data_IF_683814203217
#
_entry.id   IF_683814203217
#
_cell.length_a   1.000
_cell.length_b   1.000
_cell.length_c   1.000
_cell.angle_alpha   90.00
_cell.angle_beta   90.00
_cell.angle_gamma   90.00
#
_symmetry.space_group_name_H-M   'P 1'
#
loop_
_entity.id
_entity.type
_entity.pdbx_description
1 polymer ?
#
# COMPACT_ATOMS: atom_id res chain seq x y z
N UNK A 1 32.27 -24.29 20.98
CA UNK A 1 30.46 -24.55 20.98
C UNK A 1 30.09 -23.80 19.81
N UNK A 2 29.81 -23.72 18.65
CA UNK A 2 29.46 -23.13 17.66
C UNK A 2 28.36 -22.12 18.15
N UNK A 3 28.31 -20.92 18.09
CA UNK A 3 27.07 -19.41 18.30
C UNK A 3 26.25 -19.72 17.30
N UNK A 4 24.95 -20.18 18.12
CA UNK A 4 23.53 -20.42 16.98
C UNK A 4 23.86 -19.26 16.25
N UNK A 5 24.02 -18.76 14.73
CA UNK A 5 23.72 -17.19 14.65
C UNK A 5 22.06 -17.03 14.24
N UNK A 6 21.61 -16.52 14.87
CA UNK A 6 20.45 -15.67 15.15
C UNK A 6 19.65 -15.00 13.41
N UNK A 7 18.78 -15.86 13.45
CA UNK A 7 18.03 -16.00 11.77
C UNK A 7 17.13 -14.52 11.99
N UNK A 8 17.00 -13.82 10.96
CA UNK A 8 16.15 -12.61 11.00
C UNK A 8 15.22 -13.38 10.03
N UNK A 9 13.86 -12.12 10.74
CA UNK A 9 12.39 -12.42 9.68
C UNK A 9 12.17 -10.78 9.31
N UNK A 10 11.40 -10.84 8.06
CA UNK A 10 10.84 -9.89 7.57
C UNK A 10 10.52 -8.95 8.79
N UNK A 11 10.29 -8.92 9.61
CA UNK A 11 9.93 -7.76 10.75
C UNK A 11 10.95 -7.33 11.43
N UNK A 12 11.86 -7.93 11.76
CA UNK A 12 13.39 -7.92 12.76
C UNK A 12 14.02 -6.64 11.27
N UNK A 13 13.96 -6.75 10.25
CA UNK A 13 14.10 -6.10 9.34
C UNK A 13 13.36 -4.52 9.05
N UNK A 14 12.23 -4.99 8.98
CA UNK A 14 11.64 -3.72 8.64
C UNK A 14 11.90 -2.48 9.90
N UNK A 15 11.65 -3.25 10.89
CA UNK A 15 12.09 -2.41 12.58
C UNK A 15 13.87 -1.49 12.51
N UNK A 16 14.57 -2.62 12.05
CA UNK A 16 15.93 -1.91 11.83
C UNK A 16 16.15 -0.96 10.45
N UNK A 17 15.29 -0.93 9.70
CA UNK A 17 15.06 0.18 8.77
C UNK A 17 13.98 1.35 9.47
N UNK A 18 13.13 0.92 9.89
CA UNK A 18 13.17 2.37 10.32
C UNK A 18 13.46 3.03 11.53
N UNK A 19 14.18 2.01 12.27
CA UNK A 19 15.49 2.53 13.77
C UNK A 19 16.46 3.02 13.17
N UNK A 20 16.92 3.17 11.57
CA UNK A 20 18.03 3.66 11.41
C UNK A 20 17.37 5.37 10.38
N UNK A 21 16.28 5.59 9.68
CA UNK A 21 15.41 6.77 9.14
C UNK A 21 14.90 7.06 10.54
N UNK A 22 14.91 7.00 11.44
CA UNK A 22 14.32 7.45 12.52
C UNK A 22 16.22 8.21 13.38
N UNK A 23 16.80 7.48 13.52
CA UNK A 23 18.28 7.70 14.22
C UNK A 23 19.40 8.48 13.00
N UNK A 24 19.31 8.87 11.64
CA UNK A 24 19.91 9.63 10.90
C UNK A 24 19.01 10.90 10.00
N UNK A 25 17.74 10.76 10.09
CA UNK A 25 16.83 11.82 9.87
C UNK A 25 16.66 11.52 8.36
N UNK A 26 16.90 10.42 7.69
CA UNK A 26 17.04 10.07 6.13
C UNK A 26 17.07 8.75 6.01
N UNK A 27 16.52 8.13 4.68
CA UNK A 27 16.30 6.72 4.24
C UNK A 27 18.00 6.45 3.62
N UNK A 28 18.25 5.07 4.57
CA UNK A 28 19.36 4.37 3.45
C UNK A 28 19.81 4.69 2.67
N UNK A 29 20.48 5.07 1.74
CA UNK A 29 21.01 5.45 0.50
C UNK A 29 21.37 4.04 -0.45
N UNK A 30 21.72 2.81 0.32
CA UNK A 30 21.99 1.77 -0.43
C UNK A 30 22.12 0.64 0.98
N UNK A 31 21.54 -0.85 0.32
CA UNK A 31 21.74 -2.14 1.03
C UNK A 31 22.79 -1.90 2.01
N UNK A 32 24.07 -1.20 1.87
CA UNK A 32 25.15 -1.49 2.63
C UNK A 32 25.18 -0.67 4.09
N UNK A 33 24.86 0.58 3.86
CA UNK A 33 24.07 1.51 4.65
C UNK A 33 23.66 0.77 5.77
N UNK A 34 22.55 0.62 5.75
CA UNK A 34 21.30 -0.05 6.31
C UNK A 34 22.11 -1.52 7.05
N UNK A 35 23.18 -2.46 6.25
CA UNK A 35 23.60 -3.63 7.06
C UNK A 35 24.87 -2.53 7.82
N UNK A 36 25.78 -1.48 7.70
CA UNK A 36 26.46 -1.17 8.65
C UNK A 36 26.12 -1.14 9.62
N UNK A 37 24.69 -0.11 9.49
CA UNK A 37 23.92 0.19 10.80
C UNK A 37 23.47 -0.62 11.86
N UNK A 38 23.01 -1.85 11.12
CA UNK A 38 22.41 -3.15 11.87
C UNK A 38 23.26 -3.96 12.12
N UNK A 39 24.51 -4.10 11.60
CA UNK A 39 25.83 -5.07 12.08
C UNK A 39 25.28 -6.30 11.52
N UNK A 40 24.15 -6.70 10.52
CA UNK A 40 23.31 -7.67 10.19
C UNK A 40 24.37 -8.61 9.26
N UNK A 41 24.28 -9.79 8.65
CA UNK A 41 24.52 -10.48 7.70
C UNK A 41 23.92 -10.09 6.26
N UNK A 42 24.72 -9.57 5.25
CA UNK A 42 24.37 -9.89 3.68
C UNK A 42 23.45 -10.43 3.28
N UNK A 43 23.98 -11.90 3.69
CA UNK A 43 23.34 -13.38 3.26
C UNK A 43 22.06 -13.35 3.99
N UNK A 44 21.58 -12.98 4.90
CA UNK A 44 20.44 -13.03 5.50
C UNK A 44 19.24 -12.08 4.97
N UNK A 45 19.99 -10.92 4.54
CA UNK A 45 19.35 -10.24 4.04
C UNK A 45 18.58 -10.22 2.00
N UNK A 46 19.60 -11.16 1.59
CA UNK A 46 19.85 -11.67 0.25
C UNK A 46 18.23 -13.02 0.37
N UNK A 47 18.01 -13.46 1.56
CA UNK A 47 17.13 -14.49 1.90
C UNK A 47 15.56 -13.88 1.61
N UNK A 48 15.72 -12.79 1.84
CA UNK A 48 14.34 -12.22 2.47
C UNK A 48 14.20 -10.90 1.15
N UNK A 49 14.73 -10.14 0.55
CA UNK A 49 14.75 -9.28 -0.16
C UNK A 49 16.40 -9.01 -0.79
N UNK A 50 16.13 -8.81 -2.36
CA UNK A 50 17.01 -8.86 -3.58
C UNK A 50 17.76 -7.10 -3.58
N UNK A 51 16.43 -5.93 -2.84
CA UNK A 51 17.32 -4.48 -2.81
C UNK A 51 16.62 -3.89 -1.53
N UNK A 52 17.10 -2.82 -1.58
CA UNK A 52 17.03 -2.13 -0.05
C UNK A 52 15.49 -1.33 -0.81
N UNK A 53 15.10 -1.05 -2.18
CA UNK A 53 13.60 -0.56 -2.39
C UNK A 53 12.70 -1.82 -1.89
N UNK A 54 12.82 -3.25 -1.63
CA UNK A 54 11.75 -3.92 -1.42
C UNK A 54 11.81 -3.93 0.29
N UNK A 55 12.83 -3.40 0.88
CA UNK A 55 12.14 -3.61 2.24
C UNK A 55 11.02 -2.14 2.67
N UNK A 56 11.56 -1.29 1.83
CA UNK A 56 10.51 0.24 1.40
C UNK A 56 9.51 -0.51 1.23
N UNK A 57 9.19 -1.28 0.03
CA UNK A 57 7.88 -1.49 -0.05
C UNK A 57 7.56 -2.44 1.16
N UNK A 58 7.95 -3.48 1.59
CA UNK A 58 7.96 -4.09 2.93
C UNK A 58 7.79 -3.28 3.97
N UNK A 59 7.85 -2.68 4.39
CA UNK A 59 7.65 -1.55 5.42
C UNK A 59 6.12 -0.35 5.22
N UNK A 60 5.79 -0.55 4.16
CA UNK A 60 4.29 -0.12 3.78
C UNK A 60 3.43 -1.08 3.44
N UNK A 61 3.36 -2.00 3.23
CA UNK A 61 2.55 -3.53 2.94
C UNK A 61 2.19 -4.19 4.63
N UNK A 62 3.17 -3.73 5.33
CA UNK A 62 3.36 -4.54 6.97
C UNK A 62 2.23 -3.48 7.73
N UNK A 63 1.68 -2.00 7.18
CA UNK A 63 0.80 -1.69 7.89
C UNK A 63 -0.36 -1.99 7.28
N UNK A 64 -0.55 -2.44 5.90
CA UNK A 64 -1.76 -2.59 5.25
C UNK A 64 -1.93 -4.03 6.11
N UNK A 65 -0.93 -4.95 6.27
CA UNK A 65 -1.21 -5.97 6.52
C UNK A 65 -1.78 -6.31 7.95
N UNK A 66 -1.22 -5.41 8.57
CA UNK A 66 -1.84 -5.45 10.09
C UNK A 66 -3.08 -4.91 10.52
N UNK A 67 -3.24 -3.53 9.64
CA UNK A 67 -4.90 -3.21 9.30
C UNK A 67 -5.61 -4.18 8.99
N UNK A 68 -5.50 -4.57 7.94
CA UNK A 68 -5.96 -6.31 7.06
C UNK A 68 -6.55 -7.33 8.43
N UNK A 69 -5.40 -7.65 8.93
CA UNK A 69 -5.31 -8.77 9.76
C UNK A 69 -6.57 -8.41 11.33
N UNK A 70 -6.00 -7.06 11.77
CA UNK A 70 -7.13 -6.36 12.46
C UNK A 70 -8.49 -6.54 12.27
N UNK A 71 -9.15 -6.21 11.14
CA UNK A 71 -10.32 -6.20 10.17
C UNK A 71 -10.81 -7.92 10.22
N UNK A 72 -9.73 -8.35 9.66
CA UNK A 72 -10.41 -9.94 9.34
C UNK A 72 -10.69 -10.90 10.59
N UNK A 73 -9.91 -10.35 12.11
CA UNK A 73 -10.68 -11.05 13.35
C UNK A 73 -11.78 -10.31 13.98
N UNK A 74 -12.42 -9.26 13.44
CA UNK A 74 -13.80 -8.87 13.86
C UNK A 74 -14.84 -9.47 13.30
N UNK A 75 -15.58 -10.21 13.95
CA UNK A 75 -16.30 -11.02 13.25
C UNK A 75 -17.88 -10.24 13.06
N UNK A 76 -18.08 -9.08 13.51
CA UNK A 76 -19.30 -8.03 13.63
C UNK A 76 -18.43 -7.03 12.06
N UNK A 77 -17.67 -6.98 11.76
CA UNK A 77 -16.98 -6.53 10.89
C UNK A 77 -17.34 -7.41 9.34
N UNK A 78 -17.05 -8.75 9.37
CA UNK A 78 -17.77 -8.84 8.18
C UNK A 78 -19.08 -9.55 8.34
N UNK A 79 -20.17 -8.57 8.69
CA UNK A 79 -21.79 -8.13 8.60
C UNK A 79 -22.01 -7.07 7.82
N UNK A 80 -21.06 -6.19 7.93
CA UNK A 80 -21.23 -4.36 7.74
C UNK A 80 -21.24 -4.60 5.68
N UNK A 81 -21.49 -3.76 5.82
CA UNK A 81 -21.49 -3.16 4.18
C UNK A 81 -19.67 -3.16 3.75
N UNK A 82 -19.74 -3.53 2.45
CA UNK A 82 -18.34 -3.48 1.96
C UNK A 82 -18.04 -1.74 1.83
N UNK A 83 -18.32 -0.94 1.57
CA UNK A 83 -18.45 -0.04 1.96
C UNK A 83 -17.76 0.88 3.55
N UNK A 84 -18.28 0.45 4.36
CA UNK A 84 -18.32 0.63 6.00
C UNK A 84 -17.15 -0.21 6.60
N UNK A 85 -16.65 -1.62 5.60
CA UNK A 85 -15.52 -2.16 5.84
C UNK A 85 -14.14 -1.58 5.44
N UNK A 86 -14.33 -0.87 4.18
CA UNK A 86 -13.40 -0.03 3.74
C UNK A 86 -13.18 0.81 4.65
N UNK A 87 -13.94 1.92 5.02
CA UNK A 87 -13.87 2.35 5.96
C UNK A 87 -13.07 2.18 7.51
N UNK A 88 -13.72 1.24 7.93
CA UNK A 88 -13.03 0.46 8.84
C UNK A 88 -11.55 -0.06 8.92
N UNK A 89 -11.33 -0.90 7.69
CA UNK A 89 -9.94 -0.64 6.88
C UNK A 89 -9.17 0.49 7.25
N UNK A 90 -9.56 1.95 6.46
CA UNK A 90 -8.73 3.08 6.34
C UNK A 90 -8.55 4.07 8.28
N UNK A 91 -9.24 3.38 9.26
CA UNK A 91 -9.32 4.31 10.22
C UNK A 91 -8.36 3.27 10.79
N UNK A 92 -8.03 1.56 10.77
CA UNK A 92 -7.17 1.22 11.27
C UNK A 92 -5.63 1.01 10.88
N UNK A 93 -5.61 1.67 9.38
CA UNK A 93 -4.54 1.67 9.00
C UNK A 93 -4.15 3.78 9.70
N UNK A 94 -4.64 4.38 9.39
CA UNK A 94 -4.52 5.59 10.02
C UNK A 94 -3.86 5.68 11.60
N UNK A 95 -4.68 4.26 12.41
CA UNK A 95 -3.95 4.09 13.42
C UNK A 95 -2.60 3.30 13.57
N UNK A 96 -2.55 2.89 12.70
CA UNK A 96 -1.03 2.28 12.60
C UNK A 96 0.23 3.31 12.17
N UNK A 97 -0.74 4.03 10.96
CA UNK A 97 0.49 5.28 10.86
C UNK A 97 0.82 6.47 11.55
N UNK A 98 -0.32 6.51 12.48
CA UNK A 98 -0.28 7.91 13.29
C UNK A 98 1.11 7.46 14.45
N UNK A 99 0.97 6.07 14.60
CA UNK A 99 2.31 5.82 15.52
C UNK A 99 3.82 6.08 15.65
N UNK A 100 3.76 6.14 13.60
CA UNK A 100 5.06 5.83 12.98
C UNK A 100 4.97 7.63 12.22
N UNK A 101 4.85 8.83 12.52
CA UNK A 101 4.33 9.89 12.11
C UNK A 101 5.76 10.96 11.65
N UNK A 102 6.73 10.37 12.76
CA UNK A 102 7.81 11.10 11.92
C UNK A 102 8.73 10.25 11.14
N UNK A 103 8.39 8.80 11.01
CA UNK A 103 9.69 8.30 10.34
C UNK A 103 8.45 8.01 8.69
N UNK A 104 7.20 8.46 8.72
CA UNK A 104 6.23 8.04 7.46
C UNK A 104 7.01 9.64 6.90
N UNK A 105 6.97 10.94 7.51
CA UNK A 105 7.41 12.33 7.25
C UNK A 105 8.28 11.82 6.77
N UNK A 106 9.44 11.46 6.84
CA UNK A 106 10.54 11.50 6.18
C UNK A 106 10.78 10.50 5.13
N UNK A 107 10.38 9.34 5.10
CA UNK A 107 10.11 8.28 4.15
C UNK A 107 9.12 8.81 3.18
N UNK A 108 7.99 9.78 2.72
CA UNK A 108 7.46 10.25 2.19
C UNK A 108 8.44 11.53 1.57
N UNK A 109 9.16 11.82 2.02
CA UNK A 109 9.73 13.01 1.76
C UNK A 109 10.92 12.53 0.88
N UNK A 110 11.60 11.01 0.56
CA UNK A 110 12.52 10.64 0.36
C UNK A 110 11.98 10.37 -0.89
N UNK A 111 10.93 9.66 -1.37
CA UNK A 111 9.89 9.23 -1.95
C UNK A 111 9.52 10.15 -3.07
N UNK A 112 9.61 11.23 -2.79
CA UNK A 112 8.52 12.26 -3.85
C UNK A 112 9.30 12.07 -4.94
N UNK A 113 8.31 11.50 -5.74
CA UNK A 113 8.72 11.67 -7.12
C UNK A 113 9.47 10.42 -7.88
N UNK A 114 9.48 9.43 -6.73
CA UNK A 114 10.61 7.66 -6.74
C UNK A 114 8.67 7.30 -7.64
N UNK A 115 9.02 7.37 -9.11
CA UNK A 115 7.88 6.12 -9.69
C UNK A 115 8.30 4.77 -9.13
N UNK A 116 9.45 4.49 -9.58
CA UNK A 116 9.95 2.98 -9.61
C UNK A 116 9.35 2.21 -8.20
N UNK A 117 9.62 3.05 -6.96
CA UNK A 117 8.79 2.94 -5.59
C UNK A 117 7.44 2.83 -5.51
N UNK A 118 6.45 3.22 -6.14
CA UNK A 118 5.42 3.77 -6.50
C UNK A 118 4.61 2.50 -7.63
N UNK A 119 5.46 2.03 -8.32
CA UNK A 119 4.68 1.26 -9.40
C UNK A 119 5.09 -0.71 -8.35
N UNK A 120 6.07 -0.94 -7.56
CA UNK A 120 6.41 -1.56 -6.98
C UNK A 120 5.40 -1.68 -5.56
N UNK A 121 5.29 -0.60 -5.09
CA UNK A 121 4.09 -0.47 -4.12
C UNK A 121 2.86 -1.09 -4.71
N UNK A 122 2.43 -0.51 -5.59
CA UNK A 122 1.28 -0.97 -6.24
C UNK A 122 1.49 -2.43 -6.64
N UNK A 123 2.26 -2.99 -7.46
CA UNK A 123 1.90 -4.52 -7.35
C UNK A 123 2.15 -5.29 -6.11
N UNK A 124 2.77 -4.98 -5.36
CA UNK A 124 3.08 -5.80 -3.88
C UNK A 124 1.59 -5.36 -2.99
N UNK A 125 0.70 -4.69 -3.00
CA UNK A 125 -0.51 -4.02 -2.56
C UNK A 125 -1.56 -4.34 -3.42
N UNK A 126 -1.51 -4.83 -4.67
CA UNK A 126 -2.72 -5.10 -5.70
C UNK A 126 -2.95 -6.72 -5.34
N UNK A 127 -1.22 -7.61 -5.09
CA UNK A 127 -1.78 -9.06 -4.91
C UNK A 127 -2.16 -8.94 -3.57
N UNK A 128 -2.74 -8.31 -2.28
CA UNK A 128 -3.74 -8.53 -1.70
C UNK A 128 -4.86 -9.20 -1.25
N UNK A 129 -5.02 -9.57 -1.03
CA UNK A 129 -6.74 -10.22 -0.87
C UNK A 129 -7.11 -9.68 0.19
N UNK A 130 -8.30 -8.56 -0.19
CA UNK A 130 -9.30 -7.63 0.65
C UNK A 130 -10.27 -8.67 0.77
N UNK A 131 -10.33 -9.10 2.03
CA UNK A 131 -11.84 -10.31 2.40
C UNK A 131 -12.94 -9.90 2.19
N UNK A 132 -13.29 -8.65 2.39
CA UNK A 132 -14.41 -8.10 3.03
C UNK A 132 -14.82 -7.70 1.35
N UNK A 133 -14.00 -7.16 0.44
CA UNK A 133 -14.31 -7.05 -0.68
C UNK A 133 -14.28 -8.15 -1.31
N UNK A 134 -15.89 -8.77 -1.13
CA UNK A 134 -16.26 -9.79 -2.12
C UNK A 134 -16.75 -8.80 -3.54
N UNK A 135 -15.79 -8.86 -4.31
CA UNK A 135 -15.60 -8.12 -5.23
C UNK A 135 -16.40 -9.48 -6.64
N UNK A 136 -17.24 -9.31 -6.57
CA UNK A 136 -18.10 -10.25 -7.53
C UNK A 136 -17.68 -9.99 -8.88
N UNK A 137 -17.22 -10.65 -9.90
CA UNK A 137 -15.98 -10.48 -11.10
C UNK A 137 -16.57 -9.27 -11.88
N UNK A 138 -16.74 -8.32 -11.80
CA UNK A 138 -16.45 -7.28 -12.54
C UNK A 138 -15.35 -6.90 -12.74
N UNK A 139 -14.80 -7.80 -14.05
CA UNK A 139 -13.84 -7.73 -15.17
C UNK A 139 -14.10 -7.52 -16.08
N UNK A 140 -14.02 -6.24 -16.73
CA UNK A 140 -13.80 -6.21 -18.31
C UNK A 140 -13.08 -6.99 -18.79
N UNK A 141 -13.19 -8.11 -19.80
CA UNK A 141 -12.13 -8.84 -20.46
C UNK A 141 -10.66 -8.41 -20.66
N UNK A 142 -10.63 -7.36 -21.43
CA UNK A 142 -9.81 -6.63 -21.54
C UNK A 142 -8.70 -6.60 -20.51
N UNK A 143 -8.91 -6.48 -19.20
CA UNK A 143 -8.49 -6.21 -17.92
C UNK A 143 -7.95 -7.38 -17.90
N UNK A 144 -7.91 -8.62 -18.23
CA UNK A 144 -7.65 -10.00 -17.69
C UNK A 144 -5.84 -10.14 -18.03
N UNK A 145 -5.97 -9.73 -19.52
CA UNK A 145 -4.46 -9.59 -19.96
C UNK A 145 -3.61 -8.71 -19.03
N UNK A 146 -4.13 -8.09 -18.19
CA UNK A 146 -3.06 -7.20 -17.07
C UNK A 146 -3.23 -7.85 -15.81
N UNK A 147 -3.67 -8.57 -15.78
CA UNK A 147 -4.11 -9.36 -14.07
C UNK A 147 -4.05 -8.65 -13.06
N UNK A 148 -5.25 -7.63 -13.17
CA UNK A 148 -5.41 -6.70 -12.11
C UNK A 148 -6.86 -6.33 -11.72
N UNK A 149 -7.27 -6.71 -10.93
CA UNK A 149 -8.92 -6.45 -10.60
C UNK A 149 -9.22 -4.57 -10.06
N UNK A 150 -9.87 -3.78 -11.15
CA UNK A 150 -9.89 -2.64 -11.22
C UNK A 150 -10.26 -2.30 -9.90
N UNK A 151 -11.33 -2.70 -9.38
CA UNK A 151 -11.82 -2.64 -8.01
C UNK A 151 -10.93 -2.73 -6.93
N UNK A 152 -9.97 -3.88 -6.77
CA UNK A 152 -9.37 -4.15 -6.00
C UNK A 152 -8.45 -2.72 -5.93
N UNK A 153 -8.06 -2.51 -7.05
CA UNK A 153 -7.09 -1.25 -7.21
C UNK A 153 -7.10 -0.11 -7.01
N UNK A 154 -8.73 0.35 -7.32
CA UNK A 154 -9.22 1.56 -7.11
C UNK A 154 -9.18 1.47 -5.31
N UNK A 155 -9.84 0.52 -4.77
CA UNK A 155 -9.62 0.76 -3.00
C UNK A 155 -8.35 0.63 -2.28
N UNK A 156 -7.11 0.34 -3.02
CA UNK A 156 -5.98 0.39 -2.66
C UNK A 156 -5.46 1.62 -3.04
N UNK A 157 -5.43 2.13 -4.17
CA UNK A 157 -5.08 3.40 -4.36
C UNK A 157 -5.81 4.53 -3.55
N UNK A 158 -7.20 4.65 -3.46
CA UNK A 158 -7.86 5.19 -2.28
C UNK A 158 -7.39 4.96 -1.01
N UNK A 159 -7.02 3.96 -0.24
CA UNK A 159 -5.88 3.78 0.59
C UNK A 159 -4.65 4.36 0.54
N UNK A 160 -3.85 4.37 -0.47
CA UNK A 160 -2.61 5.22 0.15
C UNK A 160 -2.92 6.42 -0.33
N UNK A 161 -4.20 7.07 -1.28
CA UNK A 161 -4.01 8.30 -1.09
C UNK A 161 -4.81 8.92 0.30
N UNK A 162 -5.56 7.96 0.85
CA UNK A 162 -5.51 8.44 2.68
C UNK A 162 -4.26 8.59 3.49
N UNK A 163 -3.38 7.49 3.36
CA UNK A 163 -2.29 7.43 3.89
C UNK A 163 -1.47 9.03 3.52
N UNK A 164 -1.11 9.40 2.62
CA UNK A 164 -0.63 10.10 1.79
C UNK A 164 -1.19 11.11 2.51
N UNK A 165 -2.08 11.72 2.15
CA UNK A 165 -3.11 12.58 2.78
C UNK A 165 -2.74 12.93 4.41
N UNK A 166 -2.94 11.98 5.00
CA UNK A 166 -2.82 11.65 6.56
C UNK A 166 -1.50 12.03 6.65
N UNK A 167 -0.68 11.94 6.59
CA UNK A 167 0.77 12.25 6.26
C UNK A 167 1.43 13.83 6.46
N UNK A 168 0.61 14.82 6.02
CA UNK A 168 0.54 16.14 5.60
C UNK A 168 -0.30 17.23 6.32
N UNK A 169 -1.96 16.03 6.93
CA UNK A 169 -2.55 16.88 7.56
C UNK A 169 -1.70 17.25 8.88
N UNK A 170 -1.96 18.45 9.14
CA UNK A 170 -1.73 19.48 10.09
C UNK A 170 -2.74 19.80 11.00
N UNK A 171 -4.31 19.61 10.81
CA UNK A 171 -5.52 19.78 11.73
C UNK A 171 -5.11 19.34 12.99
N UNK A 172 -5.86 20.08 14.04
CA UNK A 172 -6.36 19.44 15.26
C UNK A 172 -6.93 18.21 15.07
N UNK A 173 -5.81 17.15 15.50
CA UNK A 173 -6.72 15.85 15.41
C UNK A 173 -6.78 14.90 14.51
N UNK A 174 -6.26 15.34 13.54
CA UNK A 174 -6.49 14.60 12.20
C UNK A 174 -7.84 14.92 11.82
N UNK A 175 -8.51 16.06 11.98
CA UNK A 175 -9.95 16.38 11.47
C UNK A 175 -9.83 16.38 9.66
N UNK A 176 -8.86 16.71 9.39
CA UNK A 176 -9.07 17.01 7.76
C UNK A 176 -8.77 15.30 7.27
N UNK A 177 -7.61 14.78 7.85
CA UNK A 177 -8.03 13.61 7.52
C UNK A 177 -9.30 12.46 7.64
N UNK A 178 -9.91 12.79 8.81
CA UNK A 178 -11.22 12.06 8.69
C UNK A 178 -12.40 12.86 7.34
N UNK A 179 -12.53 13.85 7.68
CA UNK A 179 -12.70 14.62 6.62
C UNK A 179 -12.64 14.43 5.00
N UNK A 180 -11.30 14.03 4.96
CA UNK A 180 -10.90 13.41 3.35
C UNK A 180 -11.30 11.84 3.24
N UNK A 181 -11.05 11.24 4.21
CA UNK A 181 -11.36 9.67 4.32
C UNK A 181 -13.03 9.57 3.88
N UNK A 182 -14.14 10.42 4.65
CA UNK A 182 -15.38 9.86 4.23
C UNK A 182 -15.48 10.71 3.46
N UNK A 183 -15.43 11.74 2.93
CA UNK A 183 -15.94 12.08 1.49
C UNK A 183 -15.30 11.73 0.48
N UNK A 184 -14.17 10.98 0.09
CA UNK A 184 -13.46 10.49 -0.75
C UNK A 184 -13.79 8.33 -0.83
N UNK A 185 -13.79 8.16 0.23
CA UNK A 185 -15.01 6.53 0.33
C UNK A 185 -16.20 7.27 -0.17
N UNK A 186 -17.29 8.44 0.24
CA UNK A 186 -18.89 8.62 -0.22
C UNK A 186 -18.26 8.27 -2.08
N UNK A 187 -17.58 9.48 -2.43
CA UNK A 187 -17.63 9.51 -3.99
C UNK A 187 -16.89 8.36 -4.65
N UNK A 188 -15.72 7.76 -4.29
CA UNK A 188 -15.51 5.78 -4.80
C UNK A 188 -16.63 5.26 -4.62
N UNK A 189 -17.11 5.15 -3.83
CA UNK A 189 -18.70 3.91 -3.75
C UNK A 189 -19.40 4.61 -4.67
N UNK A 190 -19.97 6.24 -4.50
CA UNK A 190 -21.19 6.30 -5.36
C UNK A 190 -20.53 6.35 -7.07
N UNK A 191 -19.10 6.46 -7.33
CA UNK A 191 -18.80 6.00 -8.88
C UNK A 191 -18.69 4.55 -8.64
N UNK A 192 -18.18 4.11 -7.86
CA UNK A 192 -18.22 2.15 -8.36
C UNK A 192 -19.44 1.41 -8.69
N UNK A 193 -20.57 2.41 -8.10
CA UNK A 193 -21.84 1.72 -7.94
C UNK A 193 -22.72 2.13 -8.89
N UNK A 194 -22.41 3.33 -9.94
CA UNK A 194 -22.69 4.13 -11.15
C UNK A 194 -22.62 3.54 -12.82
N UNK A 195 -22.99 3.39 -13.35
CA UNK A 195 -22.75 3.41 -14.58
C UNK A 195 -21.61 4.28 -15.10
N UNK A 196 -21.09 5.50 -14.82
CA UNK A 196 -20.33 5.92 -15.15
C UNK A 196 -18.89 5.54 -15.63
N UNK A 197 -18.61 4.55 -14.18
CA UNK A 197 -17.06 3.61 -13.96
C UNK A 197 -17.34 2.96 -14.82
N UNK A 198 -18.38 1.89 -15.11
CA UNK A 198 -18.25 0.94 -16.67
C UNK A 198 -18.17 2.36 -17.79
N UNK A 199 -18.49 3.27 -17.78
CA UNK A 199 -18.53 4.12 -19.13
C UNK A 199 -16.65 4.82 -19.30
N UNK A 200 -16.55 4.39 -18.24
CA UNK A 200 -14.94 5.14 -17.86
C UNK A 200 -13.85 3.89 -18.45
N UNK A 201 -14.37 2.89 -18.04
CA UNK A 201 -13.68 1.15 -18.70
C UNK A 201 -13.73 1.18 -19.96
N UNK A 202 -14.90 1.45 -20.48
CA UNK A 202 -15.35 1.23 -21.76
C UNK A 202 -14.64 1.95 -22.88
N UNK A 203 -14.54 3.57 -22.58
CA UNK A 203 -13.64 4.31 -23.35
C UNK A 203 -11.94 3.74 -22.86
N UNK A 204 -11.66 3.27 -21.98
CA UNK A 204 -10.24 2.67 -21.49
C UNK A 204 -10.16 1.62 -22.68
N UNK A 205 -11.10 0.72 -23.03
CA UNK A 205 -10.99 -0.61 -23.92
C UNK A 205 -10.73 0.33 -25.11
N UNK A 206 -11.45 0.80 -25.14
CA UNK A 206 -11.83 1.77 -26.85
C UNK A 206 -10.60 2.13 -27.45
N UNK A 207 -9.29 2.79 -26.26
CA UNK A 207 -8.25 3.22 -26.62
C UNK A 207 -7.10 2.59 -26.56
N UNK A 208 -7.09 1.70 -25.40
CA UNK A 208 -6.05 0.40 -25.60
C UNK A 208 -6.64 -0.37 -26.69
N UNK A 209 -7.55 -0.79 -27.26
CA UNK A 209 -7.54 -0.97 -28.77
C UNK A 209 -7.31 -0.95 -29.93
N UNK A 210 -7.27 0.74 -29.89
CA UNK A 210 -6.78 1.39 -31.28
C UNK A 210 -5.37 1.60 -30.95
N UNK A 211 -4.54 1.38 -29.91
CA UNK A 211 -3.24 1.91 -29.71
C UNK A 211 -2.58 0.10 -30.14
N UNK A 212 -3.37 -0.56 -29.86
CA UNK A 212 -2.84 -1.91 -30.07
C UNK A 212 -3.00 -1.75 -32.18
N UNK A 213 -3.82 -1.54 -32.40
CA UNK A 213 -4.01 -1.33 -34.03
C UNK A 213 -3.19 -0.88 -34.61
N UNK A 214 -2.92 0.33 -33.99
CA UNK A 214 -1.28 1.09 -34.43
C UNK A 214 -0.27 0.56 -34.28
N UNK A 215 -0.17 -0.79 -33.58
CA UNK A 215 1.88 -0.84 -33.36
C UNK A 215 1.09 -2.12 -34.23
N UNK A 216 0.73 -3.23 -35.60
CA UNK A 216 0.42 -3.77 -36.07
C UNK A 216 0.14 -3.48 -37.68
N UNK A 217 0.37 -2.26 -38.11
CA UNK A 217 -0.09 -1.52 -39.23
C UNK A 217 1.39 -1.03 -39.48
#
# INVERSE_FOLDING_TARGET
MAKKTKKYRKVDWIKAYKDYVLQYGETAKDTKSLLDYTEQPFVQFGELFDELQDIEVAVIEDYFNKALKVLDKDKEASKMEVKDQHLAFLYLLMELISKDELFLRIFKRSKRGDASFFVDLQKALNHKELSWAKLKNWRPDFVDDLNINPKRSLLINHAISCMLFSIEDKSKDKQDTDAYIEKTTDLLFKLTDTSTLHSFLDLGKFMYSRGKSKMFS
#
